data_IF_393075140798
#
_entry.id   IF_393075140798
#
_cell.length_a   1.000
_cell.length_b   1.000
_cell.length_c   1.000
_cell.angle_alpha   90.00
_cell.angle_beta   90.00
_cell.angle_gamma   90.00
#
_symmetry.space_group_name_H-M   'P 1'
#
loop_
_entity.id
_entity.type
_entity.pdbx_description
1 polymer ?
#
# COMPACT_ATOMS: atom_id res chain seq x y z
N UNK A 1 2.25 -20.31 -7.29
CA UNK A 1 3.52 -19.58 -7.84
C UNK A 1 3.70 -19.36 -8.81
N UNK A 2 3.67 -19.06 -9.29
CA UNK A 2 3.97 -18.75 -11.18
C UNK A 2 5.45 -18.65 -11.07
N UNK A 3 6.05 -19.70 -11.98
CA UNK A 3 7.30 -19.78 -12.19
C UNK A 3 8.28 -18.70 -12.99
N UNK A 4 7.72 -17.40 -13.20
CA UNK A 4 8.18 -16.39 -13.75
C UNK A 4 8.95 -15.60 -12.13
N UNK A 5 8.57 -15.88 -11.20
CA UNK A 5 9.06 -15.60 -9.91
C UNK A 5 10.12 -15.56 -9.62
N UNK A 6 10.83 -16.95 -10.07
CA UNK A 6 11.65 -17.19 -9.58
C UNK A 6 13.56 -17.07 -9.77
N UNK A 7 12.98 -16.27 -10.96
CA UNK A 7 14.35 -16.28 -11.98
C UNK A 7 14.41 -14.42 -12.19
N UNK A 8 13.48 -13.47 -11.57
CA UNK A 8 13.91 -12.23 -11.81
C UNK A 8 14.46 -11.38 -10.68
N UNK A 9 15.80 -10.88 -10.94
CA UNK A 9 16.61 -9.78 -9.70
C UNK A 9 15.55 -8.85 -9.77
N UNK A 10 15.04 -8.67 -8.02
CA UNK A 10 14.30 -7.94 -7.66
C UNK A 10 14.73 -6.60 -7.83
N UNK A 11 16.41 -6.33 -7.15
CA UNK A 11 17.06 -5.46 -6.94
C UNK A 11 17.82 -4.84 -8.48
N UNK A 12 17.32 -5.55 -9.66
CA UNK A 12 17.30 -4.81 -10.56
C UNK A 12 17.57 -3.18 -10.50
N UNK A 13 18.43 -2.53 -10.75
CA UNK A 13 17.99 -0.80 -10.52
C UNK A 13 18.03 -0.37 -11.93
N UNK A 14 18.64 -1.15 -13.42
CA UNK A 14 18.41 -0.84 -14.55
C UNK A 14 17.19 -0.61 -15.52
N UNK A 15 16.91 0.16 -16.26
CA UNK A 15 15.71 -0.06 -16.91
C UNK A 15 15.98 0.13 -18.83
N UNK A 16 15.35 -0.70 -19.33
CA UNK A 16 15.68 0.11 -21.18
C UNK A 16 14.90 0.82 -21.47
N UNK A 17 14.67 1.70 -22.00
CA UNK A 17 14.08 3.01 -22.79
C UNK A 17 12.85 3.02 -22.87
N UNK A 18 12.74 1.47 -23.89
CA UNK A 18 10.82 0.93 -24.19
C UNK A 18 10.26 0.78 -23.15
N UNK A 19 10.76 0.01 -22.17
CA UNK A 19 10.46 -0.22 -20.76
C UNK A 19 9.62 0.51 -20.48
N UNK A 20 10.98 1.92 -20.06
CA UNK A 20 10.85 3.33 -19.00
C UNK A 20 9.66 3.84 -19.92
N UNK A 21 9.69 4.15 -21.30
CA UNK A 21 8.39 4.78 -22.08
C UNK A 21 6.82 3.92 -21.67
N UNK A 22 7.22 2.52 -21.79
CA UNK A 22 5.51 1.71 -21.23
C UNK A 22 5.23 2.14 -20.19
N UNK A 23 6.15 1.99 -19.50
CA UNK A 23 5.56 2.45 -17.87
C UNK A 23 5.17 3.85 -17.51
N UNK A 24 5.71 4.96 -18.01
CA UNK A 24 5.07 6.24 -17.96
C UNK A 24 3.77 6.12 -19.03
N UNK A 25 3.41 5.73 -20.18
CA UNK A 25 2.31 5.90 -20.92
C UNK A 25 1.34 5.31 -20.25
N UNK A 26 1.64 3.74 -19.58
CA UNK A 26 0.87 3.55 -18.41
C UNK A 26 -0.06 4.28 -17.40
N UNK A 27 1.17 4.82 -16.80
CA UNK A 27 1.09 5.58 -15.63
C UNK A 27 0.25 7.06 -15.70
N UNK A 28 0.79 7.69 -16.86
CA UNK A 28 -0.32 8.63 -17.14
C UNK A 28 -1.40 8.29 -17.60
N UNK A 29 -1.80 7.46 -18.51
CA UNK A 29 -3.06 7.11 -18.76
C UNK A 29 -4.24 6.90 -17.52
N UNK A 30 -3.75 5.75 -16.49
CA UNK A 30 -4.25 5.85 -15.19
C UNK A 30 -4.53 7.03 -14.49
N UNK A 31 -3.62 8.08 -13.94
CA UNK A 31 -3.57 9.24 -13.71
C UNK A 31 -4.74 10.38 -14.28
N UNK A 32 -4.81 10.19 -15.66
CA UNK A 32 -6.18 11.00 -16.35
C UNK A 32 -7.20 10.18 -16.43
N UNK A 33 -7.27 9.13 -15.92
CA UNK A 33 -8.77 8.30 -15.86
C UNK A 33 -9.12 9.07 -14.57
N UNK A 34 -8.36 9.08 -13.40
CA UNK A 34 -8.76 9.23 -12.15
C UNK A 34 -9.02 11.02 -11.65
N UNK A 35 -7.81 11.78 -12.76
CA UNK A 35 -8.71 12.94 -12.97
C UNK A 35 -9.85 13.14 -13.49
N UNK A 36 -10.32 12.30 -14.59
CA UNK A 36 -11.45 12.71 -14.91
C UNK A 36 -12.83 11.83 -14.44
N UNK A 37 -12.29 10.90 -14.03
CA UNK A 37 -13.17 10.40 -12.52
C UNK A 37 -13.96 11.25 -11.12
N UNK A 38 -12.44 11.84 -11.01
CA UNK A 38 -12.55 13.27 -9.16
C UNK A 38 -13.40 13.94 -9.89
N UNK A 39 -13.39 14.88 -11.54
CA UNK A 39 -14.31 15.81 -12.16
C UNK A 39 -16.01 15.36 -12.26
N UNK A 40 -15.59 14.21 -12.53
CA UNK A 40 -17.28 13.39 -12.91
C UNK A 40 -17.97 13.14 -11.84
N UNK A 41 -17.35 13.28 -10.57
CA UNK A 41 -18.09 12.63 -9.52
C UNK A 41 -18.22 14.13 -8.52
N UNK A 42 -17.50 15.28 -9.06
CA UNK A 42 -17.87 16.44 -8.33
C UNK A 42 -16.62 16.63 -6.83
N UNK A 43 -15.28 16.04 -7.16
CA UNK A 43 -14.46 15.39 -6.38
C UNK A 43 -13.30 16.69 -6.57
N UNK A 44 -12.75 16.89 -5.74
CA UNK A 44 -11.97 17.83 -5.50
C UNK A 44 -10.06 17.47 -6.83
N UNK A 45 -9.46 18.17 -7.21
CA UNK A 45 -8.54 17.08 -8.14
C UNK A 45 -7.63 16.93 -7.06
N UNK A 46 -6.94 15.75 -6.88
CA UNK A 46 -6.03 14.79 -6.53
C UNK A 46 -6.55 14.42 -4.91
N UNK A 47 -8.49 14.27 -4.86
CA UNK A 47 -8.60 13.70 -3.59
C UNK A 47 -8.55 12.23 -3.83
N UNK A 48 -8.07 11.21 -4.92
CA UNK A 48 -7.91 10.03 -5.22
C UNK A 48 -6.53 10.36 -5.20
N UNK A 49 -5.76 9.67 -4.47
CA UNK A 49 -4.75 8.92 -4.35
C UNK A 49 -4.41 7.34 -4.78
N UNK A 50 -3.36 6.92 -6.13
CA UNK A 50 -2.95 6.40 -7.09
C UNK A 50 -1.85 5.76 -5.91
N UNK A 51 -1.84 4.27 -5.55
CA UNK A 51 -0.96 3.13 -5.23
C UNK A 51 -0.61 2.40 -6.18
N UNK A 52 0.65 2.78 -6.67
CA UNK A 52 0.85 1.73 -7.45
C UNK A 52 1.22 -0.06 -6.83
N UNK A 53 0.77 -0.70 -7.32
CA UNK A 53 1.01 -2.75 -6.91
C UNK A 53 2.37 -2.77 -7.59
N UNK A 54 3.20 -2.57 -7.12
CA UNK A 54 4.81 -3.21 -7.42
C UNK A 54 5.38 -4.30 -7.41
N UNK A 55 4.35 -5.21 -6.82
CA UNK A 55 4.45 -6.58 -6.69
C UNK A 55 5.43 -7.10 -8.19
N UNK A 56 6.36 -8.11 -7.56
CA UNK A 56 6.49 -8.98 -9.24
C UNK A 56 7.48 -7.68 -10.11
N UNK A 57 7.79 -5.99 -9.76
CA UNK A 57 8.50 -5.15 -10.58
C UNK A 57 10.14 -5.17 -9.63
N UNK A 58 10.64 -4.94 -10.36
CA UNK A 58 12.39 -5.09 -9.95
C UNK A 58 12.39 -2.99 -9.51
N UNK A 59 13.02 -2.85 -9.12
CA UNK A 59 13.75 -1.37 -8.27
C UNK A 59 13.79 -0.42 -9.77
N UNK A 60 14.41 -0.45 -10.62
CA UNK A 60 14.02 -0.11 -12.10
C UNK A 60 12.88 0.23 -12.31
N UNK A 61 11.82 -0.45 -12.77
CA UNK A 61 10.51 -0.43 -13.22
C UNK A 61 9.97 0.90 -11.76
N UNK A 62 9.88 0.20 -10.87
CA UNK A 62 9.33 0.93 -9.71
C UNK A 62 9.50 2.73 -9.72
N UNK A 63 11.63 2.76 -9.95
CA UNK A 63 12.07 3.86 -10.17
C UNK A 63 11.13 4.62 -11.67
N UNK A 64 11.48 4.12 -12.71
CA UNK A 64 10.35 4.45 -14.26
C UNK A 64 8.97 5.13 -13.61
N UNK A 65 8.28 4.10 -12.37
CA UNK A 65 7.18 4.66 -12.55
C UNK A 65 7.09 6.06 -11.06
N UNK A 66 7.92 6.21 -10.60
CA UNK A 66 7.82 7.25 -9.57
C UNK A 66 8.59 8.73 -10.36
N UNK A 67 9.39 8.56 -11.41
CA UNK A 67 9.92 9.28 -12.56
C UNK A 67 8.68 10.04 -13.42
N UNK A 68 7.51 8.99 -13.66
CA UNK A 68 6.08 9.38 -14.39
C UNK A 68 5.53 9.49 -13.34
N UNK A 69 5.73 10.01 -12.15
CA UNK A 69 4.24 10.49 -11.06
C UNK A 69 3.95 9.92 -10.24
N UNK A 70 4.09 8.60 -9.88
CA UNK A 70 3.79 7.87 -9.07
C UNK A 70 4.54 8.72 -7.70
N UNK A 71 3.21 8.73 -6.60
CA UNK A 71 3.69 9.26 -5.69
C UNK A 71 3.22 7.99 -4.24
N UNK A 72 2.84 6.99 -4.59
CA UNK A 72 2.74 5.68 -3.43
C UNK A 72 2.98 4.05 -3.96
N UNK A 73 3.53 3.58 -3.33
CA UNK A 73 3.86 2.27 -3.57
C UNK A 73 3.50 1.20 -2.41
N UNK A 74 3.46 0.02 -3.25
CA UNK A 74 3.18 -1.08 -2.56
C UNK A 74 3.44 -2.29 -2.69
N UNK A 75 3.90 -2.99 -1.57
CA UNK A 75 4.35 -4.73 -1.88
C UNK A 75 3.29 -5.51 -0.88
N UNK A 76 3.37 -6.54 -2.24
CA UNK A 76 2.43 -7.64 -1.99
C UNK A 76 2.83 -9.06 -0.30
N UNK A 77 4.17 -8.62 -0.50
CA UNK A 77 5.18 -10.05 0.08
C UNK A 77 6.16 -8.96 0.83
N UNK A 78 6.01 -9.67 2.15
CA UNK A 78 7.34 -9.21 3.16
C UNK A 78 8.82 -9.09 2.65
N UNK A 79 8.78 -10.27 1.72
CA UNK A 79 10.21 -10.53 0.92
C UNK A 79 10.23 -9.51 0.32
N UNK A 80 9.58 -9.09 -0.66
CA UNK A 80 9.92 -8.07 -1.99
C UNK A 80 10.21 -6.97 -1.26
N UNK A 81 9.39 -6.06 0.27
CA UNK A 81 9.43 -4.99 0.74
C UNK A 81 11.28 -5.13 1.19
N UNK A 82 11.47 -6.35 1.88
CA UNK A 82 13.10 -6.17 1.88
C UNK A 82 13.91 -6.53 1.25
N UNK A 83 13.44 -7.14 -0.08
CA UNK A 83 14.56 -7.26 -1.01
C UNK A 83 14.80 -5.76 -2.07
N UNK A 84 13.75 -5.10 -2.04
CA UNK A 84 13.86 -3.84 -3.09
C UNK A 84 14.06 -2.28 -1.73
N UNK A 85 13.57 -2.58 -0.50
CA UNK A 85 13.79 -1.50 0.35
C UNK A 85 15.08 -0.70 0.33
N UNK A 86 16.30 -0.79 0.24
CA UNK A 86 17.49 -0.41 0.52
C UNK A 86 17.60 0.48 -0.90
N UNK A 87 17.62 -0.18 -1.84
CA UNK A 87 18.00 0.23 -3.65
C UNK A 87 16.90 1.58 -4.14
N UNK A 88 15.15 1.20 -3.68
CA UNK A 88 14.49 2.16 -3.57
C UNK A 88 15.09 3.61 -2.87
N UNK A 89 15.08 3.33 -1.16
CA UNK A 89 15.38 4.50 -0.86
C UNK A 89 16.64 5.23 -1.33
N UNK A 90 17.55 4.68 -1.75
CA UNK A 90 19.27 5.52 -2.38
C UNK A 90 18.70 5.95 -3.51
N UNK A 91 17.92 5.46 -4.83
CA UNK A 91 17.43 6.05 -5.90
C UNK A 91 16.37 6.93 -5.54
N UNK A 92 15.79 6.86 -4.72
CA UNK A 92 14.45 8.13 -4.38
C UNK A 92 15.47 9.24 -3.74
N UNK A 93 16.42 8.86 -2.63
CA UNK A 93 17.03 10.31 -2.37
C UNK A 93 18.07 10.97 -3.35
N UNK A 94 18.48 10.20 -4.36
CA UNK A 94 19.13 10.82 -5.66
C UNK A 94 18.02 11.64 -6.38
N UNK A 95 16.63 11.32 -6.39
CA UNK A 95 15.66 12.84 -6.85
C UNK A 95 14.78 13.15 -5.81
N UNK A 96 15.38 13.65 -4.33
CA UNK A 96 14.99 14.69 -3.72
C UNK A 96 13.83 13.47 -3.12
N UNK A 97 13.00 12.49 -3.01
CA UNK A 97 12.33 12.23 -2.16
C UNK A 97 12.85 11.05 -1.30
N UNK A 98 11.61 11.24 -0.29
CA UNK A 98 11.89 10.36 0.98
C UNK A 98 11.05 8.79 1.30
N UNK A 99 11.54 7.65 1.12
CA UNK A 99 10.77 6.79 0.94
C UNK A 99 10.44 6.35 1.99
N UNK A 100 9.05 5.67 2.52
CA UNK A 100 8.47 4.95 3.72
C UNK A 100 8.47 5.70 5.36
N UNK A 101 8.91 4.94 5.77
CA UNK A 101 8.68 5.79 6.80
C UNK A 101 9.75 6.91 7.65
N UNK A 102 11.25 6.33 7.05
CA UNK A 102 12.40 7.45 6.99
C UNK A 102 13.18 7.58 8.65
N UNK A 103 12.65 5.87 9.39
CA UNK A 103 12.84 6.23 10.98
C UNK A 103 14.27 5.42 10.66
N UNK A 104 15.43 6.43 11.74
CA UNK A 104 16.52 6.37 11.96
C UNK A 104 17.18 7.23 10.62
N UNK A 105 16.69 7.59 9.62
CA UNK A 105 17.39 8.42 8.73
C UNK A 105 17.63 9.84 9.14
N UNK A 106 18.95 10.15 9.33
CA UNK A 106 19.16 11.81 10.05
C UNK A 106 19.88 12.22 8.70
N UNK A 107 19.58 11.70 7.41
CA UNK A 107 20.56 12.11 6.55
C UNK A 107 19.45 12.76 5.67
N UNK A 108 18.09 12.48 5.82
CA UNK A 108 16.60 12.85 4.94
C UNK A 108 16.88 14.32 4.89
N UNK A 109 16.44 14.83 4.21
CA UNK A 109 16.10 16.59 4.04
C UNK A 109 14.83 16.96 4.51
N UNK A 110 14.91 17.66 5.41
CA UNK A 110 13.60 17.65 6.14
C UNK A 110 12.69 18.32 5.00
N UNK A 111 12.47 18.60 3.73
CA UNK A 111 11.88 19.24 2.69
C UNK A 111 11.47 18.03 1.54
N UNK A 112 11.74 16.77 1.75
CA UNK A 112 11.91 16.00 0.63
C UNK A 112 10.86 15.06 0.81
N UNK A 113 9.88 15.41 -0.43
CA UNK A 113 8.59 14.89 -0.17
C UNK A 113 8.46 13.21 -0.71
N UNK A 114 7.60 12.76 0.25
CA UNK A 114 7.28 11.62 0.57
C UNK A 114 7.17 10.90 -0.26
N UNK A 115 7.16 9.78 -0.55
CA UNK A 115 6.90 8.03 -1.14
C UNK A 115 6.53 7.22 -0.39
N UNK A 116 4.94 7.35 0.50
CA UNK A 116 4.39 6.36 1.16
C UNK A 116 4.98 4.66 0.30
N UNK A 117 5.68 3.53 1.30
CA UNK A 117 5.83 1.99 0.82
C UNK A 117 4.70 1.80 1.89
N UNK A 118 3.94 0.93 1.06
CA UNK A 118 3.15 0.23 1.61
C UNK A 118 2.85 -1.19 1.41
N UNK A 119 2.59 -2.24 2.80
CA UNK A 119 2.46 -3.40 2.48
C UNK A 119 0.81 -3.79 2.59
N UNK A 120 0.62 -4.48 1.12
CA UNK A 120 -1.14 -4.80 0.74
C UNK A 120 -1.37 -5.82 0.52
N UNK A 121 -0.44 -6.80 0.93
CA UNK A 121 -0.98 -8.15 1.13
C UNK A 121 -0.71 -8.53 2.55
N UNK A 122 -1.27 -9.99 2.63
CA UNK A 122 -1.65 -10.61 3.85
C UNK A 122 0.11 -10.38 4.79
N UNK A 123 0.09 -10.41 5.95
CA UNK A 123 1.30 -10.24 6.41
C UNK A 123 1.45 -11.78 7.77
N UNK A 124 2.49 -12.07 7.35
CA UNK A 124 2.40 -12.86 8.61
C UNK A 124 2.48 -12.67 10.05
N UNK A 125 2.77 -12.67 10.75
CA UNK A 125 2.98 -12.53 12.11
C UNK A 125 4.72 -12.20 12.16
N UNK A 126 5.14 -13.43 11.95
CA UNK A 126 6.96 -13.62 11.95
C UNK A 126 7.64 -12.43 10.93
N UNK A 127 7.04 -11.85 10.44
CA UNK A 127 7.66 -10.76 9.58
C UNK A 127 7.11 -9.57 9.54
N UNK A 128 6.25 -9.38 10.82
CA UNK A 128 6.18 -7.72 11.25
C UNK A 128 7.42 -6.91 11.53
N UNK A 129 8.39 -7.56 12.27
CA UNK A 129 9.64 -6.89 12.46
C UNK A 129 10.62 -6.49 11.58
N UNK A 130 9.92 -7.09 10.83
CA UNK A 130 11.61 -7.25 9.63
C UNK A 130 10.69 -6.00 8.21
N UNK A 131 9.55 -5.65 8.17
CA UNK A 131 9.10 -4.80 7.71
C UNK A 131 8.76 -3.35 8.14
N UNK A 132 8.72 -3.34 9.20
CA UNK A 132 8.26 -2.20 9.98
C UNK A 132 9.37 -1.16 9.79
N UNK A 133 10.60 -1.30 9.35
CA UNK A 133 11.74 -0.32 9.31
C UNK A 133 11.41 0.69 7.85
N UNK A 134 10.46 -0.19 6.58
CA UNK A 134 10.48 0.09 5.71
C UNK A 134 9.55 0.75 5.34
N UNK A 135 7.71 0.23 5.74
CA UNK A 135 6.88 0.19 5.33
C UNK A 135 5.83 1.00 6.34
N UNK A 136 4.89 2.47 6.02
CA UNK A 136 4.38 3.53 6.75
C UNK A 136 3.00 2.86 6.84
N UNK A 137 2.60 2.26 6.38
CA UNK A 137 0.81 1.15 6.43
C UNK A 137 1.07 0.15 6.00
N UNK A 138 0.20 -0.34 6.91
CA UNK A 138 -0.05 -2.08 6.42
C UNK A 138 -1.67 -2.23 6.35
N UNK A 139 -2.27 -2.57 4.58
CA UNK A 139 -3.36 -2.18 4.49
C UNK A 139 -3.86 -3.64 4.74
N UNK A 140 -3.52 -4.96 4.87
CA UNK A 140 -4.20 -6.10 5.03
C UNK A 140 -4.28 -6.64 6.60
N UNK A 141 -4.87 -5.47 7.53
CA UNK A 141 -5.02 -5.84 8.71
C UNK A 141 -6.40 -6.48 8.74
N UNK A 142 -6.50 -7.84 9.12
CA UNK A 142 -7.89 -8.03 8.78
C UNK A 142 -8.46 -8.70 10.47
N UNK A 143 -8.30 -8.25 11.21
CA UNK A 143 -8.68 -7.81 12.85
C UNK A 143 -7.95 -7.56 14.14
N UNK A 144 -8.48 -7.82 15.35
CA UNK A 144 -7.63 -6.75 16.39
C UNK A 144 -6.54 -7.95 17.07
N UNK A 145 -6.13 -9.20 16.69
CA UNK A 145 -5.55 -9.91 16.57
C UNK A 145 -4.01 -9.73 15.78
N UNK A 146 -3.59 -10.08 14.69
CA UNK A 146 -3.02 -8.83 14.26
C UNK A 146 -2.23 -7.58 14.32
N UNK A 147 -3.73 -6.47 14.90
CA UNK A 147 -3.34 -5.14 15.26
C UNK A 147 -2.68 -5.23 16.02
N UNK A 148 -2.76 -5.94 17.10
CA UNK A 148 -2.11 -5.66 18.53
C UNK A 148 -0.62 -6.61 18.42
N UNK A 149 -0.50 -7.16 17.82
CA UNK A 149 0.89 -8.07 17.08
C UNK A 149 1.61 -6.88 16.27
N UNK A 150 1.18 -5.82 15.58
CA UNK A 150 1.88 -4.98 14.85
C UNK A 150 2.16 -3.93 16.12
N UNK A 151 1.02 -3.64 16.83
CA UNK A 151 0.86 -2.88 17.71
C UNK A 151 2.29 -2.85 18.88
N UNK A 152 2.19 -4.21 19.72
CA UNK A 152 3.62 -4.07 20.31
C UNK A 152 4.88 -3.79 19.58
N UNK A 153 5.10 -4.20 18.07
CA UNK A 153 6.41 -4.39 17.68
C UNK A 153 6.62 -3.04 17.55
N UNK A 154 5.76 -2.21 17.14
CA UNK A 154 5.66 -0.64 16.64
C UNK A 154 6.15 0.11 18.21
N UNK A 155 5.69 -0.19 19.30
CA UNK A 155 5.71 0.66 20.74
C UNK A 155 7.55 -0.04 20.88
N UNK A 156 7.95 -1.42 20.73
CA UNK A 156 9.22 -1.71 21.08
C UNK A 156 10.27 -1.39 20.45
N UNK A 157 9.78 -0.81 18.88
CA UNK A 157 10.30 0.38 18.02
C UNK A 157 10.50 1.72 18.24
N UNK A 158 9.51 2.04 19.24
CA UNK A 158 9.56 4.10 19.53
C UNK A 158 8.56 4.37 18.10
N UNK A 159 8.00 3.73 17.27
CA UNK A 159 7.39 4.26 15.89
C UNK A 159 5.83 4.09 16.19
N UNK A 160 5.16 4.57 15.23
CA UNK A 160 3.90 4.65 14.81
C UNK A 160 3.53 4.21 13.40
N UNK A 161 3.18 2.92 13.12
CA UNK A 161 2.80 2.46 11.59
C UNK A 161 0.91 2.96 11.51
N UNK A 162 1.00 2.91 10.13
CA UNK A 162 -0.47 3.28 9.85
C UNK A 162 -1.28 1.98 9.60
N UNK A 163 -2.18 1.83 9.49
CA UNK A 163 -3.32 0.45 9.43
C UNK A 163 -4.14 0.46 8.75
N UNK A 164 -4.77 -0.08 7.93
CA UNK A 164 -5.84 -0.26 7.48
C UNK A 164 -6.78 -1.60 7.34
N UNK A 165 -8.18 -1.55 8.15
CA UNK A 165 -9.16 -2.61 8.25
C UNK A 165 -9.30 -3.12 7.12
N UNK A 166 -8.73 -4.10 6.43
CA UNK A 166 -9.55 -5.12 5.87
C UNK A 166 -10.67 -5.46 6.11
N UNK A 167 -11.90 -5.38 5.27
CA UNK A 167 -12.86 -5.76 5.61
C UNK A 167 -13.41 -6.80 3.92
N UNK A 168 -14.27 -7.61 4.58
CA UNK A 168 -14.36 -8.56 3.38
C UNK A 168 -15.44 -8.46 2.58
N UNK A 169 -15.89 -7.33 1.56
CA UNK A 169 -16.90 -7.13 1.00
C UNK A 169 -17.50 -8.03 -0.25
N UNK A 170 -16.57 -9.30 -0.39
CA UNK A 170 -16.47 -10.21 -1.62
C UNK A 170 -17.82 -11.19 -1.16
N UNK A 171 -18.30 -11.21 0.06
CA UNK A 171 -18.88 -12.12 0.20
C UNK A 171 -18.69 -13.42 0.40
N UNK A 172 -17.29 -13.89 -0.09
CA UNK A 172 -16.49 -14.97 -0.01
C UNK A 172 -16.08 -15.61 1.28
N UNK A 173 -15.93 -16.25 1.68
CA UNK A 173 -15.92 -16.88 3.27
C UNK A 173 -13.88 -17.16 2.59
N UNK A 174 -13.67 -17.29 1.61
CA UNK A 174 -12.17 -18.04 1.49
C UNK A 174 -11.17 -16.90 1.14
N UNK A 175 -11.99 -15.39 1.39
CA UNK A 175 -11.30 -14.17 0.80
C UNK A 175 -10.91 -13.49 2.68
N UNK A 176 -9.63 -12.79 2.68
CA UNK A 176 -9.12 -12.16 3.71
C UNK A 176 -10.13 -11.02 4.03
N UNK A 177 -9.94 -10.47 5.44
CA UNK A 177 -10.67 -9.40 5.81
C UNK A 177 -11.64 -9.74 6.90
N UNK A 178 -12.31 -9.23 7.38
CA UNK A 178 -13.24 -9.56 8.77
C UNK A 178 -14.64 -9.06 7.96
N UNK A 179 -15.61 -9.50 8.99
CA UNK A 179 -17.23 -9.72 8.73
C UNK A 179 -17.57 -8.20 8.56
N UNK A 180 -18.23 -7.59 7.39
CA UNK A 180 -18.54 -6.04 7.56
C UNK A 180 -19.51 -5.76 8.90
N UNK A 181 -20.12 -6.85 9.30
CA UNK A 181 -21.00 -6.49 10.51
C UNK A 181 -20.45 -5.80 11.53
N UNK A 182 -18.91 -6.81 11.93
CA UNK A 182 -18.19 -6.45 12.79
C UNK A 182 -17.08 -4.85 12.54
N UNK A 183 -16.87 -4.58 11.56
CA UNK A 183 -16.21 -4.07 11.03
C UNK A 183 -15.49 -2.76 12.18
N UNK A 184 -17.23 -2.45 12.14
CA UNK A 184 -17.12 -0.85 12.74
C UNK A 184 -16.38 -1.16 14.41
N UNK A 185 -17.34 -2.37 14.85
CA UNK A 185 -16.30 -2.91 16.79
C UNK A 185 -14.79 -2.98 16.73
N UNK A 186 -14.42 -3.67 15.38
CA UNK A 186 -13.16 -4.10 15.23
C UNK A 186 -12.49 -2.97 14.94
N UNK A 187 -12.61 -2.04 14.63
CA UNK A 187 -11.93 -0.29 13.94
C UNK A 187 -11.85 0.22 15.36
N UNK A 188 -12.73 0.05 16.29
CA UNK A 188 -12.67 1.09 17.85
C UNK A 188 -12.13 0.55 18.62
N UNK A 189 -11.96 -0.89 18.12
CA UNK A 189 -10.59 -1.51 19.19
C UNK A 189 -9.37 -1.30 18.94
N UNK A 190 -9.34 -1.40 17.48
CA UNK A 190 -7.46 -1.03 16.79
C UNK A 190 -7.00 0.41 16.85
N UNK A 191 -8.29 1.22 17.15
CA UNK A 191 -7.96 2.90 16.86
C UNK A 191 -7.46 2.79 18.61
N UNK A 192 -7.76 2.17 19.91
CA UNK A 192 -7.32 2.12 20.77
C UNK A 192 -5.69 1.37 21.18
N UNK A 193 -5.07 1.03 20.49
CA UNK A 193 -3.58 0.82 20.50
C UNK A 193 -2.62 1.73 20.19
N UNK A 194 -1.59 1.28 21.13
CA UNK A 194 -0.16 2.64 20.74
C UNK A 194 0.22 1.48 19.86
N UNK A 195 1.02 2.54 18.85
CA UNK A 195 1.87 2.42 18.28
C UNK A 195 1.61 2.10 16.73
N UNK A 196 0.06 2.14 17.05
CA UNK A 196 -0.64 1.91 15.15
C UNK A 196 -1.90 3.19 14.92
N UNK A 197 -1.64 3.39 14.06
CA UNK A 197 -2.91 4.50 13.49
C UNK A 197 -3.59 3.99 12.41
N UNK A 198 -5.32 3.88 13.02
CA UNK A 198 -6.00 3.59 12.26
C UNK A 198 -6.21 4.70 11.16
N UNK A 199 -6.02 4.47 10.07
CA UNK A 199 -5.96 5.27 8.89
C UNK A 199 -7.58 5.76 8.17
N UNK A 200 -7.81 4.13 8.09
CA UNK A 200 -9.24 3.98 7.12
C UNK A 200 -9.76 2.27 7.08
N UNK A 201 -10.28 1.93 6.20
CA UNK A 201 -10.66 0.49 5.58
C UNK A 201 -10.00 0.57 4.19
N UNK A 202 -10.07 -0.57 4.04
CA UNK A 202 -9.42 -1.30 2.90
C UNK A 202 -10.37 -2.68 2.86
N UNK A 203 -10.68 -2.71 1.22
CA UNK A 203 -11.02 -4.19 0.73
C UNK A 203 -10.61 -4.53 -1.02
N UNK A 204 -10.24 -5.70 -1.32
CA UNK A 204 -10.34 -6.13 -2.67
C UNK A 204 -11.66 -5.95 -3.30
N UNK A 205 -13.19 -5.78 -2.77
CA UNK A 205 -14.07 -6.30 -3.26
C UNK A 205 -14.22 -8.02 -4.01
N UNK A 206 -15.55 -7.76 -4.88
CA UNK A 206 -15.54 -9.46 -5.84
C UNK A 206 -15.04 -9.27 -6.67
N UNK A 207 -14.36 -10.20 -7.31
CA UNK A 207 -13.34 -10.55 -8.56
C UNK A 207 -14.99 -11.29 -10.07
N UNK A 208 -15.49 -10.17 -9.95
CA UNK A 208 -16.48 -10.36 -10.89
C UNK A 208 -16.64 -9.44 -11.59
N UNK A 209 -17.12 -10.10 -13.64
CA UNK A 209 -16.94 -8.99 -14.70
C UNK A 209 -18.72 -8.31 -14.40
N UNK A 210 -19.10 -7.93 -13.20
CA UNK A 210 -20.11 -6.83 -12.89
C UNK A 210 -19.75 -5.85 -12.43
N UNK A 211 -20.07 -4.85 -13.13
CA UNK A 211 -19.82 -3.61 -12.76
C UNK A 211 -20.64 -2.95 -11.45
N UNK A 212 -22.15 -3.26 -11.71
CA UNK A 212 -22.86 -2.80 -10.54
C UNK A 212 -22.34 -3.98 -9.13
N UNK A 213 -21.95 -5.20 -8.98
CA UNK A 213 -21.32 -5.58 -7.87
C UNK A 213 -20.40 -5.35 -7.33
N UNK A 214 -19.21 -4.76 -8.23
CA UNK A 214 -18.41 -4.34 -7.89
C UNK A 214 -18.21 -2.58 -7.22
N UNK A 215 -18.81 -2.11 -7.90
CA UNK A 215 -19.56 -0.54 -7.48
C UNK A 215 -20.29 -0.20 -6.08
N UNK A 216 -20.94 -2.21 -5.59
CA UNK A 216 -22.25 -2.06 -4.55
C UNK A 216 -21.14 -2.38 -3.38
N UNK A 217 -20.21 -3.22 -3.76
CA UNK A 217 -18.66 -3.22 -2.67
C UNK A 217 -18.42 -2.30 -2.08
N UNK A 218 -17.61 -1.01 -3.20
CA UNK A 218 -17.29 -0.12 -2.85
C UNK A 218 -17.89 0.93 -2.00
N UNK A 219 -19.41 1.17 -1.81
CA UNK A 219 -19.76 1.86 -2.01
C UNK A 219 -20.71 1.27 -0.21
N UNK A 220 -21.02 -0.23 -0.24
CA UNK A 220 -20.76 -0.28 1.24
C UNK A 220 -20.03 0.04 2.33
N UNK A 221 -18.61 -0.63 1.71
CA UNK A 221 -17.26 -0.10 2.67
C UNK A 221 -17.25 1.38 2.99
N UNK A 222 -17.70 2.42 2.03
CA UNK A 222 -17.97 4.15 2.80
C UNK A 222 -18.63 4.30 3.41
N UNK A 223 -20.13 3.32 3.35
CA UNK A 223 -21.10 3.35 4.17
C UNK A 223 -20.56 3.08 5.41
N UNK A 224 -19.59 2.14 5.79
CA UNK A 224 -19.41 1.16 6.78
C UNK A 224 -18.12 2.13 7.48
N UNK A 225 -17.31 2.82 6.80
CA UNK A 225 -16.25 4.50 6.88
C UNK A 225 -17.13 5.12 7.76
N UNK A 226 -18.19 5.33 6.87
CA UNK A 226 -19.00 6.89 7.47
C UNK A 226 -19.72 6.95 8.95
N UNK A 227 -19.64 5.49 9.52
CA UNK A 227 -20.56 5.45 10.66
C UNK A 227 -19.39 5.38 12.16
#
# INVERSE_FOLDING_TARGET
>A
MTAYMDHKDLTNESIDETRATQIRDGVHRVLDAIAEAESAAGRAPGSVKLLAATKTRDVGEIMAAIDAGIRMIGENRPQEVMAKAEGLRRLCADRGFALGTGDGDTTRPSDAEHIPFHLIGQLQANKIGKILPDVNTIESVDGVELAQRIARRAVARGITVGVLLEVNESGEASKSGCDPQAAVDIAAQIAQLDGIRLEGLMTIGAHVDDEATIRACFAHLRGTRDT
#
